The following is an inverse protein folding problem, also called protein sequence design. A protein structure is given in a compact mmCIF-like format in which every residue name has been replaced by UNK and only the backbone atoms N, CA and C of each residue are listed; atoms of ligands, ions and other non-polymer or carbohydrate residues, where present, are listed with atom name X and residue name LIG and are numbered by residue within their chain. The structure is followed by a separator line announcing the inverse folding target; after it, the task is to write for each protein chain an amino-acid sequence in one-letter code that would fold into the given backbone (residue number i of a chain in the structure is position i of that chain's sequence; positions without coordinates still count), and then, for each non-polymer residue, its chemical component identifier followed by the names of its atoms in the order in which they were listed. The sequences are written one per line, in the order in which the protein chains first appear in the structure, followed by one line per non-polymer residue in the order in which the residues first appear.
data_IF_422833781618
#
_entry.id   IF_422833781618
#
_cell.length_a   1.000
_cell.length_b   1.000
_cell.length_c   1.000
_cell.angle_alpha   90.00
_cell.angle_beta   90.00
_cell.angle_gamma   90.00
#
_symmetry.space_group_name_H-M   'P 1'
#
loop_
_entity.id
_entity.type
_entity.pdbx_description
1 polymer ?
#
# COMPACT_ATOMS: atom_id res chain seq x y z
N UNK A 1 -22.52 -29.28 -9.70
CA UNK A 1 -21.43 -30.27 -9.80
C UNK A 1 -20.31 -28.81 -9.55
N UNK A 2 -19.75 -29.42 -8.40
CA UNK A 2 -18.79 -28.44 -8.05
C UNK A 2 -17.62 -28.17 -8.31
N UNK A 3 -17.05 -27.38 -8.95
CA UNK A 3 -15.66 -26.92 -9.45
C UNK A 3 -14.23 -27.01 -8.80
N UNK A 4 -14.14 -27.79 -8.54
CA UNK A 4 -12.64 -28.19 -8.02
C UNK A 4 -11.50 -26.79 -8.68
N UNK A 5 -11.53 -26.16 -7.87
CA UNK A 5 -10.12 -25.72 -7.91
C UNK A 5 -9.29 -25.71 -7.48
N UNK A 6 -7.99 -26.32 -8.90
CA UNK A 6 -7.16 -27.01 -8.84
C UNK A 6 -6.34 -26.23 -8.54
N UNK A 7 -5.70 -26.02 -7.43
CA UNK A 7 -4.28 -25.29 -6.68
C UNK A 7 -3.60 -26.35 -7.37
N UNK A 8 -2.47 -25.50 -8.00
CA UNK A 8 -1.38 -26.16 -8.80
C UNK A 8 -0.50 -26.78 -7.37
N UNK A 9 -0.06 -27.96 -6.83
CA UNK A 9 0.73 -27.97 -5.77
C UNK A 9 2.24 -27.59 -5.84
N UNK A 10 2.78 -27.16 -4.42
CA UNK A 10 3.50 -26.45 -4.86
C UNK A 10 5.11 -26.43 -5.09
N UNK A 11 5.13 -25.67 -5.68
CA UNK A 11 6.84 -26.29 -6.38
C UNK A 11 7.66 -26.96 -5.18
N UNK A 12 8.11 -28.67 -4.73
CA UNK A 12 9.61 -28.50 -3.72
C UNK A 12 10.40 -28.20 -4.89
N UNK A 13 11.09 -27.46 -4.61
CA UNK A 13 12.16 -26.33 -4.60
C UNK A 13 13.48 -26.72 -3.74
N UNK A 14 14.07 -27.88 -4.38
CA UNK A 14 15.38 -28.26 -3.77
C UNK A 14 16.22 -27.07 -3.58
N UNK A 15 16.82 -27.02 -2.78
CA UNK A 15 17.70 -26.12 -2.44
C UNK A 15 17.76 -24.49 -3.21
N UNK A 16 17.07 -23.77 -3.32
CA UNK A 16 17.27 -23.00 -4.32
C UNK A 16 18.40 -22.29 -3.99
N UNK A 17 19.58 -21.93 -5.03
CA UNK A 17 20.84 -21.30 -5.00
C UNK A 17 20.21 -19.94 -5.05
N UNK A 18 20.35 -18.85 -3.97
CA UNK A 18 20.23 -17.56 -3.86
C UNK A 18 21.82 -17.06 -4.57
N UNK A 19 21.38 -15.79 -5.08
CA UNK A 19 22.60 -14.84 -5.31
C UNK A 19 23.36 -14.86 -4.25
N UNK A 20 24.75 -14.11 -3.82
CA UNK A 20 25.34 -13.59 -2.61
C UNK A 20 24.61 -12.86 -1.67
N UNK A 21 23.76 -11.62 -2.40
CA UNK A 21 22.77 -11.03 -2.30
C UNK A 21 21.35 -12.00 -1.12
N UNK A 22 21.17 -13.04 -1.25
CA UNK A 22 19.80 -13.78 -0.86
C UNK A 22 18.94 -13.56 -1.93
N UNK A 23 18.93 -13.15 -3.02
CA UNK A 23 18.03 -12.72 -4.06
C UNK A 23 17.83 -13.43 -5.17
N UNK A 24 16.58 -14.01 -5.50
CA UNK A 24 16.29 -15.04 -6.91
C UNK A 24 16.71 -13.81 -7.41
N UNK A 25 17.83 -14.98 -9.18
CA UNK A 25 17.83 -14.55 -10.25
C UNK A 25 16.42 -14.67 -11.18
N UNK A 26 15.92 -13.86 -11.73
CA UNK A 26 14.94 -14.24 -13.04
C UNK A 26 15.67 -13.61 -14.02
N UNK A 27 15.78 -14.63 -15.71
CA UNK A 27 15.56 -13.77 -16.99
C UNK A 27 14.28 -13.82 -17.31
N UNK A 28 13.98 -12.65 -18.38
CA UNK A 28 12.51 -12.29 -18.61
C UNK A 28 12.91 -12.11 -19.89
N UNK A 29 12.07 -12.89 -21.04
CA UNK A 29 12.09 -12.62 -22.07
C UNK A 29 10.45 -12.60 -23.06
N UNK A 30 10.53 -11.92 -23.94
CA UNK A 30 9.16 -11.78 -24.66
C UNK A 30 9.58 -12.06 -26.33
N UNK A 31 8.98 -12.13 -27.31
CA UNK A 31 8.34 -11.97 -28.51
C UNK A 31 8.42 -10.16 -28.68
N UNK A 32 7.40 -9.94 -28.23
CA UNK A 32 6.93 -8.17 -27.77
C UNK A 32 8.52 -7.48 -27.12
N UNK A 33 9.45 -6.44 -27.05
CA UNK A 33 10.13 -5.82 -26.33
C UNK A 33 9.51 -5.03 -25.42
N UNK A 34 7.64 -4.35 -25.71
CA UNK A 34 7.32 -3.53 -24.40
C UNK A 34 7.00 -4.50 -23.56
N UNK A 35 6.84 -6.16 -23.42
CA UNK A 35 6.25 -6.73 -22.64
C UNK A 35 7.58 -6.92 -21.80
N UNK A 36 8.90 -7.43 -22.28
CA UNK A 36 9.51 -7.91 -21.54
C UNK A 36 10.77 -6.44 -20.72
N UNK A 37 10.11 -5.54 -21.31
CA UNK A 37 10.77 -4.08 -20.51
C UNK A 37 9.49 -3.68 -19.18
N UNK A 38 8.42 -3.90 -19.76
CA UNK A 38 7.60 -3.67 -18.24
C UNK A 38 7.89 -5.04 -17.44
N UNK A 39 7.53 -6.00 -18.07
CA UNK A 39 8.14 -7.47 -16.82
C UNK A 39 9.25 -6.98 -16.37
N UNK A 40 10.56 -6.70 -16.87
CA UNK A 40 11.48 -6.59 -16.64
C UNK A 40 12.14 -5.14 -15.31
N UNK A 41 11.18 -4.29 -15.87
CA UNK A 41 10.71 -3.13 -14.39
C UNK A 41 10.42 -3.80 -13.43
N UNK A 42 8.88 -4.36 -13.55
CA UNK A 42 8.03 -4.65 -12.80
C UNK A 42 8.58 -5.65 -11.47
N UNK A 43 9.66 -6.33 -12.05
CA UNK A 43 10.35 -7.69 -10.79
C UNK A 43 10.90 -6.87 -10.47
N UNK A 44 12.14 -6.16 -10.78
CA UNK A 44 13.23 -4.85 -10.67
C UNK A 44 12.39 -4.18 -9.11
N UNK A 45 11.05 -3.78 -8.94
CA UNK A 45 10.82 -3.14 -7.39
C UNK A 45 10.42 -4.32 -6.47
N UNK A 46 11.13 -5.43 -7.15
CA UNK A 46 10.61 -6.66 -5.86
C UNK A 46 12.49 -6.68 -5.11
N UNK A 47 12.45 -6.42 -4.00
CA UNK A 47 13.77 -6.17 -2.97
C UNK A 47 14.33 -8.07 -3.13
N UNK A 48 13.90 -8.93 -3.10
CA UNK A 48 14.39 -10.22 -3.27
C UNK A 48 14.27 -11.02 -4.75
N UNK A 49 14.16 -9.93 -5.60
CA UNK A 49 14.38 -10.43 -7.23
C UNK A 49 15.69 -9.62 -7.29
N UNK A 50 16.27 -10.41 -9.01
CA UNK A 50 17.59 -9.69 -9.04
C UNK A 50 16.77 -10.09 -11.07
N UNK A 51 17.02 -9.08 -11.48
CA UNK A 51 16.48 -9.58 -13.21
C UNK A 51 17.78 -9.72 -13.60
N UNK A 52 18.39 -11.23 -14.46
CA UNK A 52 19.49 -11.25 -14.66
C UNK A 52 19.23 -11.07 -16.21
N UNK A 53 20.61 -10.20 -16.76
CA UNK A 53 20.85 -9.91 -18.40
C UNK A 53 20.56 -10.62 -19.12
N UNK A 54 21.48 -12.24 -18.53
CA UNK A 54 21.55 -13.19 -19.69
C UNK A 54 20.69 -14.56 -18.69
N UNK A 55 19.74 -15.45 -19.97
CA UNK A 55 19.32 -16.61 -18.98
C UNK A 55 20.17 -17.86 -18.38
N UNK A 56 21.52 -17.88 -19.23
CA UNK A 56 22.27 -18.80 -17.92
C UNK A 56 22.69 -18.16 -16.76
N UNK A 57 22.47 -16.85 -15.72
CA UNK A 57 22.81 -16.12 -15.08
C UNK A 57 21.56 -16.33 -14.17
N UNK A 58 20.46 -16.39 -14.35
CA UNK A 58 19.06 -16.87 -13.88
C UNK A 58 19.05 -18.05 -13.55
N UNK A 59 18.18 -18.11 -11.90
CA UNK A 59 17.63 -19.60 -11.83
C UNK A 59 16.21 -19.73 -12.44
N UNK A 60 15.72 -18.78 -12.74
CA UNK A 60 14.36 -18.92 -13.36
C UNK A 60 14.14 -18.26 -14.75
N UNK A 61 14.19 -18.62 -15.64
CA UNK A 61 13.91 -18.09 -17.42
C UNK A 61 12.18 -18.01 -17.35
N UNK A 62 11.73 -16.73 -17.30
CA UNK A 62 10.09 -16.47 -17.40
C UNK A 62 10.38 -15.93 -18.89
N UNK A 63 8.90 -16.58 -19.70
CA UNK A 63 8.64 -16.13 -20.79
C UNK A 63 7.18 -15.64 -20.74
N UNK A 64 6.99 -14.35 -21.61
CA UNK A 64 5.90 -13.91 -21.36
C UNK A 64 5.53 -13.52 -22.71
N UNK A 65 4.11 -13.67 -23.61
CA UNK A 65 4.07 -13.86 -24.71
C UNK A 65 2.59 -13.21 -25.13
N UNK A 66 2.37 -12.56 -25.90
CA UNK A 66 0.98 -11.81 -26.25
C UNK A 66 0.11 -13.20 -26.73
N UNK A 67 -1.64 -13.14 -26.24
CA UNK A 67 -2.41 -13.97 -26.34
C UNK A 67 -3.77 -13.34 -26.59
N UNK A 68 -3.64 -12.23 -27.14
CA UNK A 68 -4.89 -11.46 -26.80
C UNK A 68 -4.67 -10.07 -26.12
N UNK A 69 -5.79 -9.57 -26.79
CA UNK A 69 -5.55 -7.64 -26.19
C UNK A 69 -5.67 -7.45 -25.12
N UNK A 70 -5.70 -8.44 -24.33
CA UNK A 70 -5.81 -7.96 -22.66
C UNK A 70 -5.26 -9.01 -21.96
N UNK A 71 -4.72 -10.31 -22.67
CA UNK A 71 -3.99 -11.85 -22.45
C UNK A 71 -2.76 -11.49 -22.73
N UNK A 72 -2.01 -12.47 -21.68
CA UNK A 72 -0.57 -13.32 -21.97
C UNK A 72 -0.24 -14.68 -21.81
N UNK A 73 0.00 -15.65 -22.58
CA UNK A 73 0.81 -16.64 -21.84
C UNK A 73 1.96 -16.58 -21.04
N UNK A 74 1.96 -16.86 -20.13
CA UNK A 74 3.24 -16.86 -19.31
C UNK A 74 3.73 -18.23 -19.17
N UNK A 75 5.27 -18.57 -19.53
CA UNK A 75 6.11 -19.81 -18.95
C UNK A 75 7.32 -19.43 -18.19
N UNK A 76 7.64 -20.09 -17.49
CA UNK A 76 7.89 -20.20 -16.24
C UNK A 76 9.00 -21.90 -16.59
N UNK A 77 10.30 -21.96 -16.53
CA UNK A 77 11.50 -22.76 -16.19
C UNK A 77 12.47 -22.73 -15.57
N UNK A 78 12.82 -23.64 -14.71
CA UNK A 78 14.00 -23.94 -13.94
C UNK A 78 15.18 -24.66 -14.47
N UNK A 79 16.03 -24.80 -14.18
CA UNK A 79 17.43 -25.61 -14.04
C UNK A 79 18.04 -25.18 -15.38
N UNK A 80 19.06 -26.13 -15.57
CA UNK A 80 19.70 -25.80 -16.70
C UNK A 80 20.18 -27.22 -17.51
N UNK A 81 19.51 -28.07 -19.03
CA UNK A 81 18.87 -26.62 -19.45
C UNK A 81 17.40 -26.81 -18.75
N UNK A 82 16.38 -25.51 -19.35
CA UNK A 82 15.14 -25.42 -18.52
C UNK A 82 14.13 -26.01 -18.30
N UNK A 83 13.97 -26.66 -17.72
CA UNK A 83 11.99 -27.61 -17.92
C UNK A 83 11.09 -26.70 -17.18
N UNK A 84 10.07 -26.24 -18.39
CA UNK A 84 9.34 -25.86 -18.29
C UNK A 84 8.29 -26.48 -16.97
N UNK A 85 8.45 -25.59 -15.62
CA UNK A 85 7.63 -25.35 -14.62
C UNK A 85 6.06 -25.19 -14.49
N UNK A 86 6.00 -24.13 -15.10
CA UNK A 86 4.15 -23.89 -15.37
C UNK A 86 4.29 -23.06 -16.84
N UNK A 87 3.49 -23.10 -17.02
CA UNK A 87 2.36 -22.38 -18.46
C UNK A 87 0.80 -22.22 -17.89
N UNK A 88 0.75 -21.07 -17.87
CA UNK A 88 -0.88 -20.22 -17.52
C UNK A 88 -0.80 -19.29 -18.59
N UNK A 89 -1.95 -19.12 -19.45
CA UNK A 89 -3.02 -17.51 -20.08
C UNK A 89 -3.04 -16.67 -19.04
N UNK A 90 -3.03 -15.76 -18.40
CA UNK A 90 -3.06 -14.83 -17.30
C UNK A 90 -3.81 -13.34 -18.42
N UNK A 91 -5.37 -13.56 -18.37
CA UNK A 91 -6.18 -12.55 -18.38
C UNK A 91 -5.96 -11.15 -17.32
N UNK A 92 -6.07 -9.67 -18.28
CA UNK A 92 -6.54 -8.80 -17.69
C UNK A 92 -7.41 -7.63 -18.06
N UNK A 93 -7.55 -6.44 -17.30
CA UNK A 93 -8.35 -5.33 -17.96
C UNK A 93 -7.49 -4.61 -19.19
N UNK A 94 -6.26 -4.81 -19.25
CA UNK A 94 -5.69 -4.80 -20.91
C UNK A 94 -4.59 -5.90 -20.61
N UNK A 95 -3.36 -5.42 -21.60
CA UNK A 95 -2.61 -5.88 -21.72
C UNK A 95 -1.50 -5.76 -21.19
N UNK A 96 -1.32 -4.42 -20.47
CA UNK A 96 0.17 -4.33 -19.16
C UNK A 96 -0.83 -4.83 -18.02
N UNK A 97 -1.86 -4.90 -17.88
CA UNK A 97 -2.20 -5.55 -16.44
C UNK A 97 -2.01 -7.41 -16.41
N UNK A 98 -2.76 -7.45 -17.84
CA UNK A 98 -2.60 -8.51 -17.81
C UNK A 98 -0.96 -9.49 -17.72
N UNK A 99 0.51 -8.56 -18.08
CA UNK A 99 1.61 -8.87 -17.63
C UNK A 99 2.03 -8.59 -16.40
N UNK A 100 1.74 -7.55 -15.73
CA UNK A 100 1.68 -7.05 -14.59
C UNK A 100 1.17 -8.61 -13.47
N UNK A 101 -0.21 -8.72 -13.64
CA UNK A 101 -0.67 -10.00 -13.30
C UNK A 101 -0.20 -11.51 -13.38
N UNK A 102 0.59 -11.34 -14.44
CA UNK A 102 1.40 -12.64 -14.82
C UNK A 102 2.91 -12.66 -13.88
N UNK A 103 3.56 -11.56 -13.42
CA UNK A 103 4.56 -11.34 -12.79
C UNK A 103 3.79 -11.43 -11.25
N UNK A 104 2.57 -11.07 -11.01
CA UNK A 104 2.53 -11.28 -10.01
C UNK A 104 2.49 -13.34 -9.10
N UNK A 105 2.20 -13.71 -10.86
CA UNK A 105 2.06 -15.39 -10.56
C UNK A 105 3.46 -16.03 -10.42
N UNK A 106 4.72 -15.40 -10.97
CA UNK A 106 5.83 -15.69 -10.96
C UNK A 106 6.06 -15.66 -9.16
N UNK A 107 6.16 -14.29 -8.79
CA UNK A 107 6.38 -14.44 -7.35
C UNK A 107 6.06 -15.16 -6.60
N UNK A 108 4.70 -15.50 -6.98
CA UNK A 108 3.63 -16.11 -5.80
C UNK A 108 4.51 -17.75 -6.21
N UNK A 109 4.37 -18.05 -7.29
CA UNK A 109 5.13 -19.45 -7.96
C UNK A 109 6.68 -19.54 -6.97
N UNK A 110 7.62 -18.82 -6.92
CA UNK A 110 9.11 -18.88 -7.22
C UNK A 110 9.48 -18.42 -5.49
N UNK A 111 8.38 -17.21 -4.56
CA UNK A 111 8.89 -17.15 -3.10
C UNK A 111 7.80 -17.34 -2.36
N UNK A 112 6.80 -17.70 -2.68
CA UNK A 112 5.74 -17.99 -2.03
C UNK A 112 5.14 -17.39 -1.26
N UNK A 113 4.81 -15.98 -1.94
CA UNK A 113 4.54 -14.16 -1.29
C UNK A 113 3.80 -14.10 -2.43
N UNK A 114 2.21 -13.17 -1.85
CA UNK A 114 1.75 -12.75 -2.95
C UNK A 114 1.98 -12.03 -3.63
N UNK A 115 2.24 -11.75 -4.92
CA UNK A 115 2.13 -10.69 -5.78
C UNK A 115 1.97 -8.95 -5.70
N UNK A 116 2.46 -8.35 -6.04
CA UNK A 116 1.69 -6.66 -5.85
C UNK A 116 2.16 -5.53 -7.15
N UNK A 117 2.15 -6.36 -8.39
CA UNK A 117 2.32 -5.46 -9.21
C UNK A 117 1.19 -4.67 -9.95
N UNK A 118 0.36 -5.90 -10.30
CA UNK A 118 -1.06 -5.74 -11.18
C UNK A 118 -1.65 -4.09 -10.29
N UNK A 119 -1.52 -3.91 -8.66
CA UNK A 119 -2.52 -3.30 -7.61
C UNK A 119 -2.37 -1.63 -8.37
N UNK A 120 -3.16 -0.76 -8.31
CA UNK A 120 -3.55 0.62 -8.05
C UNK A 120 -2.41 1.58 -7.26
N UNK A 121 -2.03 2.71 -7.19
CA UNK A 121 -2.06 3.46 -6.66
C UNK A 121 -2.84 4.73 -6.08
N UNK A 122 -3.37 5.16 -5.03
CA UNK A 122 -3.88 6.67 -5.04
C UNK A 122 -2.99 7.45 -4.47
N UNK A 123 -2.91 8.17 -5.00
CA UNK A 123 -2.28 9.77 -3.95
C UNK A 123 -2.38 11.17 -4.28
N UNK A 124 -1.63 11.98 -3.27
CA UNK A 124 -2.07 13.00 -3.54
C UNK A 124 -0.70 13.91 -4.84
N UNK A 125 -1.30 14.94 -5.65
CA UNK A 125 -0.52 15.38 -6.34
C UNK A 125 -0.48 16.80 -6.17
N UNK A 126 0.25 17.69 -6.04
CA UNK A 126 0.18 19.20 -5.66
C UNK A 126 0.68 19.30 -7.28
N UNK A 127 0.15 20.34 -7.58
CA UNK A 127 0.10 21.45 -8.81
C UNK A 127 -0.35 22.65 -8.79
N UNK A 128 0.31 23.53 -9.17
CA UNK A 128 0.02 24.66 -9.03
C UNK A 128 -0.62 25.70 -7.74
N UNK A 129 -0.18 25.36 -6.78
CA UNK A 129 -1.04 25.30 -5.32
C UNK A 129 -1.60 25.02 -4.71
N UNK A 130 -2.52 23.80 -5.70
CA UNK A 130 -3.72 22.71 -5.29
C UNK A 130 -3.12 21.62 -5.07
N UNK A 131 -4.05 20.72 -4.26
CA UNK A 131 -3.51 19.42 -4.07
C UNK A 131 -4.89 18.63 -4.95
N UNK A 132 -4.48 17.91 -5.44
CA UNK A 132 -5.09 17.06 -6.42
C UNK A 132 -5.58 15.00 -5.72
N UNK A 133 -6.18 14.67 -6.23
CA UNK A 133 -6.60 12.79 -6.45
C UNK A 133 -6.51 12.23 -7.50
N UNK A 134 -4.69 11.99 -7.53
CA UNK A 134 -4.77 10.90 -8.48
C UNK A 134 -4.34 9.57 -8.39
N UNK A 135 -4.63 8.16 -9.57
CA UNK A 135 -4.34 7.46 -9.36
C UNK A 135 -3.20 6.43 -10.72
N UNK A 136 -2.89 6.01 -10.05
CA UNK A 136 -1.50 5.34 -10.97
C UNK A 136 -1.37 3.46 -10.43
N UNK A 137 -0.73 2.84 -11.97
CA UNK A 137 -0.32 1.47 -11.38
C UNK A 137 1.16 1.85 -11.08
N UNK A 138 2.04 0.83 -10.26
CA UNK A 138 3.26 1.08 -9.50
C UNK A 138 4.29 1.61 -10.53
N UNK A 139 4.12 1.11 -11.76
CA UNK A 139 5.51 1.42 -12.32
C UNK A 139 5.39 3.59 -13.01
N UNK A 140 4.05 4.13 -12.16
CA UNK A 140 4.06 5.09 -12.76
C UNK A 140 3.84 5.07 -14.52
N UNK A 141 3.33 4.20 -15.63
CA UNK A 141 2.85 4.44 -16.65
C UNK A 141 1.70 4.94 -16.99
N UNK A 142 0.83 4.71 -16.10
CA UNK A 142 -0.64 5.18 -16.24
C UNK A 142 -1.09 6.12 -15.61
N UNK A 143 -0.96 7.84 -15.42
CA UNK A 143 -1.31 8.27 -14.29
C UNK A 143 -2.57 9.03 -14.75
N UNK A 144 -3.50 9.49 -13.93
CA UNK A 144 -4.99 9.78 -14.35
C UNK A 144 -5.26 10.76 -12.72
N UNK A 145 -5.98 11.93 -13.15
CA UNK A 145 -6.54 12.84 -12.11
C UNK A 145 -8.16 12.49 -11.92
N UNK A 146 -8.09 12.15 -10.66
CA UNK A 146 -9.72 11.96 -9.88
C UNK A 146 -10.60 13.34 -9.66
N UNK A 147 -9.83 13.85 -9.36
CA UNK A 147 -9.89 15.38 -9.17
C UNK A 147 -9.61 17.00 -9.55
N UNK A 148 -10.47 17.79 -9.81
CA UNK A 148 -9.86 18.88 -10.37
C UNK A 148 -10.67 20.33 -9.20
N UNK A 149 -10.61 19.78 -8.12
CA UNK A 149 -11.17 20.74 -7.03
C UNK A 149 -10.54 21.98 -7.08
N UNK A 150 -9.41 22.02 -6.73
CA UNK A 150 -8.81 23.23 -6.61
C UNK A 150 -8.95 23.79 -5.03
N UNK A 151 -8.76 22.36 -4.37
CA UNK A 151 -8.33 22.61 -3.12
C UNK A 151 -7.73 21.46 -2.33
N UNK A 152 -7.52 21.81 -1.29
CA UNK A 152 -6.61 21.14 -0.18
C UNK A 152 -7.69 19.59 0.00
N UNK A 153 -6.79 18.26 -0.83
CA UNK A 153 -6.96 17.12 -0.15
C UNK A 153 -5.83 16.16 0.48
N UNK A 154 -6.62 15.16 1.62
CA UNK A 154 -5.38 14.38 2.10
C UNK A 154 -6.00 13.35 2.32
N UNK A 155 -4.61 12.02 2.58
CA UNK A 155 -5.15 10.89 3.18
C UNK A 155 -6.37 10.24 2.00
N UNK A 156 -5.88 10.07 0.73
CA UNK A 156 -6.70 8.60 0.02
C UNK A 156 -6.88 7.54 0.88
N UNK A 157 -7.65 6.61 0.70
CA UNK A 157 -7.50 5.45 1.35
C UNK A 157 -8.53 4.95 0.40
N UNK A 158 -8.19 3.82 -0.40
CA UNK A 158 -8.69 2.76 -1.25
C UNK A 158 -9.92 1.71 -0.52
N UNK A 159 -11.28 1.94 -1.22
CA UNK A 159 -12.22 0.54 -0.67
C UNK A 159 -11.41 -1.01 -1.42
N UNK A 160 -11.56 -1.80 -0.26
CA UNK A 160 -11.17 -3.37 -0.31
C UNK A 160 -11.05 -3.31 -2.16
N UNK A 161 -12.82 -3.32 -2.57
CA UNK A 161 -12.63 -3.72 -3.91
C UNK A 161 -12.32 -3.01 -5.00
N UNK A 162 -11.60 -1.95 -4.50
CA UNK A 162 -11.24 -0.81 -5.89
C UNK A 162 -11.83 0.03 -6.35
N UNK A 163 -13.04 0.29 -6.14
CA UNK A 163 -14.08 0.95 -6.79
C UNK A 163 -14.00 2.21 -6.49
N UNK A 164 -13.86 2.89 -5.21
CA UNK A 164 -14.23 3.76 -4.38
C UNK A 164 -12.46 4.40 -3.55
N UNK A 165 -12.53 5.60 -3.31
CA UNK A 165 -11.84 6.20 -2.37
C UNK A 165 -12.19 7.00 -1.61
N UNK A 166 -12.09 6.67 -0.11
CA UNK A 166 -12.23 7.74 1.20
C UNK A 166 -11.22 9.03 0.79
N UNK A 167 -11.34 10.43 1.24
CA UNK A 167 -10.34 11.16 1.00
C UNK A 167 -10.73 12.43 1.91
N UNK A 168 -9.76 13.57 2.50
CA UNK A 168 -10.26 14.40 3.37
C UNK A 168 -10.31 15.45 2.53
N UNK A 169 -11.26 16.92 1.99
CA UNK A 169 -11.01 17.52 1.44
C UNK A 169 -12.22 18.62 1.80
N UNK A 170 -11.31 19.94 1.64
CA UNK A 170 -11.83 21.32 2.08
C UNK A 170 -12.72 21.99 0.77
N UNK A 171 -12.85 21.05 -0.04
CA UNK A 171 -13.66 21.54 -1.69
C UNK A 171 -14.73 22.39 -1.42
N UNK A 172 -15.95 21.85 -0.43
CA UNK A 172 -17.25 22.72 -0.42
C UNK A 172 -17.79 23.41 1.01
N UNK A 173 -16.97 23.10 2.21
CA UNK A 173 -17.04 23.89 3.48
C UNK A 173 -16.09 24.93 3.65
N UNK A 174 -14.73 24.65 2.83
CA UNK A 174 -13.78 25.26 3.81
C UNK A 174 -13.17 25.06 4.36
N UNK A 175 -13.69 23.86 5.40
CA UNK A 175 -13.20 23.25 6.67
C UNK A 175 -12.93 21.29 6.26
N UNK A 176 -12.04 20.59 6.79
CA UNK A 176 -11.86 19.47 6.16
C UNK A 176 -13.19 18.62 6.80
N UNK A 177 -13.54 17.90 5.65
CA UNK A 177 -14.88 16.86 5.25
C UNK A 177 -14.36 15.62 4.98
N UNK A 178 -14.58 14.56 5.16
CA UNK A 178 -14.81 13.18 4.49
C UNK A 178 -15.56 13.02 3.22
N UNK A 179 -15.01 12.78 2.44
CA UNK A 179 -15.99 12.32 0.71
C UNK A 179 -15.35 11.09 0.36
N UNK A 180 -16.25 10.09 -0.17
CA UNK A 180 -15.91 9.03 -0.74
C UNK A 180 -16.24 9.32 -2.66
N UNK A 181 -15.07 9.17 -3.06
CA UNK A 181 -15.43 9.22 -4.92
C UNK A 181 -15.02 7.71 -5.59
N UNK A 182 -16.04 7.67 -6.17
CA UNK A 182 -16.45 6.48 -7.14
C UNK A 182 -15.57 6.64 -8.20
N UNK A 183 -14.99 6.21 -8.74
CA UNK A 183 -13.31 5.98 -9.19
C UNK A 183 -13.99 6.18 -10.85
N UNK A 184 -14.87 5.32 -11.62
CA UNK A 184 -15.24 5.09 -12.76
C UNK A 184 -16.48 6.27 -13.19
N UNK A 185 -17.14 6.65 -12.39
CA UNK A 185 -18.03 7.92 -12.67
C UNK A 185 -17.53 9.41 -12.26
N UNK A 186 -16.42 9.12 -11.31
CA UNK A 186 -16.01 10.50 -10.43
C UNK A 186 -17.29 10.93 -9.52
N UNK A 187 -18.22 10.05 -8.85
CA UNK A 187 -19.31 10.70 -8.04
C UNK A 187 -18.55 10.82 -6.88
N UNK A 188 -18.59 12.14 -6.31
CA UNK A 188 -18.58 12.14 -5.41
C UNK A 188 -19.64 12.40 -4.21
N UNK A 189 -19.25 11.42 -2.43
CA UNK A 189 -20.29 11.57 -1.71
C UNK A 189 -19.85 11.85 -0.61
N UNK A 190 -20.44 12.76 0.53
CA UNK A 190 -20.01 12.67 1.30
C UNK A 190 -20.10 11.98 2.76
N UNK A 191 -18.84 11.76 3.26
CA UNK A 191 -19.59 10.67 4.17
C UNK A 191 -19.49 10.74 6.08
N UNK A 192 -18.70 12.39 5.73
CA UNK A 192 -18.64 12.90 7.43
C UNK A 192 -18.78 14.12 6.88
N UNK A 193 -19.54 15.09 7.28
CA UNK A 193 -19.48 17.09 7.24
C UNK A 193 -20.08 17.38 8.60
N UNK A 194 -19.73 16.87 9.64
CA UNK A 194 -19.92 17.50 11.25
C UNK A 194 -18.77 19.08 11.33
N UNK A 195 -19.91 19.39 12.21
CA UNK A 195 -18.77 20.47 12.98
C UNK A 195 -17.30 20.41 13.26
N UNK A 196 -16.43 20.93 12.44
CA UNK A 196 -14.87 20.49 13.56
C UNK A 196 -14.59 20.13 12.36
N UNK A 197 -13.16 19.15 12.70
CA UNK A 197 -12.05 18.46 11.48
C UNK A 197 -13.09 16.84 11.33
N UNK A 198 -13.30 16.90 10.07
CA UNK A 198 -13.39 15.44 9.54
C UNK A 198 -12.29 14.93 8.77
N UNK A 199 -12.12 13.74 9.25
CA UNK A 199 -10.42 13.46 8.60
C UNK A 199 -10.22 12.01 8.69
N UNK A 200 -9.16 11.47 8.09
CA UNK A 200 -8.79 10.09 8.44
C UNK A 200 -9.22 8.79 7.79
N UNK A 201 -10.28 8.77 6.96
CA UNK A 201 -11.26 7.54 6.79
C UNK A 201 -10.78 6.77 6.49
N UNK A 202 -10.72 5.78 6.59
CA UNK A 202 -10.52 4.15 6.32
C UNK A 202 -11.56 3.10 6.19
N UNK A 203 -11.92 2.11 4.90
CA UNK A 203 -12.57 1.08 5.49
C UNK A 203 -11.72 0.24 6.06
N UNK A 204 -13.01 -0.41 6.80
CA UNK A 204 -12.28 -2.07 7.01
C UNK A 204 -12.16 -3.49 6.13
N UNK A 205 -10.96 -4.06 5.94
CA UNK A 205 -11.12 -5.24 5.42
C UNK A 205 -12.28 -5.79 4.50
N UNK A 206 -13.38 -5.90 5.27
CA UNK A 206 -14.39 -6.33 4.57
C UNK A 206 -15.61 -5.20 3.78
N UNK A 207 -14.51 -4.00 3.63
CA UNK A 207 -15.18 -2.55 3.35
C UNK A 207 -16.99 -2.19 3.72
N UNK A 208 -17.64 -3.20 4.73
CA UNK A 208 -18.29 -2.67 5.54
C UNK A 208 -18.62 -1.57 6.51
N UNK A 209 -17.32 -1.20 6.98
CA UNK A 209 -17.24 -0.03 7.94
C UNK A 209 -16.33 0.89 7.83
N UNK A 210 -16.07 2.05 8.23
CA UNK A 210 -15.32 2.84 8.38
C UNK A 210 -15.24 3.63 9.32
N UNK A 211 -13.73 3.88 9.57
CA UNK A 211 -13.36 4.26 10.74
C UNK A 211 -12.32 5.46 10.21
N UNK A 212 -13.07 7.18 11.47
CA UNK A 212 -12.85 7.98 11.15
C UNK A 212 -12.45 8.73 12.44
N UNK A 213 -11.62 10.25 12.04
CA UNK A 213 -11.16 10.96 13.28
C UNK A 213 -12.03 12.05 13.18
N UNK A 214 -13.31 12.38 13.98
CA UNK A 214 -13.97 13.46 14.12
C UNK A 214 -13.79 14.46 15.40
N UNK A 215 -13.71 15.99 15.10
CA UNK A 215 -13.59 16.71 16.57
C UNK A 215 -14.89 17.64 16.88
N UNK A 216 -15.98 16.99 16.20
CA UNK A 216 -17.23 18.21 16.42
C UNK A 216 -18.00 17.73 17.98
N UNK A 217 -17.03 17.05 19.05
CA UNK A 217 -17.43 17.12 20.31
C UNK A 217 -16.55 17.75 21.06
N UNK A 218 -15.51 18.53 20.60
CA UNK A 218 -14.63 19.12 21.06
C UNK A 218 -13.52 18.74 20.66
N UNK A 219 -12.50 17.65 20.97
CA UNK A 219 -11.48 17.21 20.57
C UNK A 219 -11.68 15.99 19.37
N UNK A 220 -10.63 15.46 18.54
CA UNK A 220 -10.43 14.17 18.19
C UNK A 220 -10.80 13.23 18.40
N UNK A 221 -11.72 12.21 18.01
CA UNK A 221 -11.58 10.98 18.38
C UNK A 221 -11.62 10.16 17.40
N UNK A 222 -11.60 8.97 18.02
CA UNK A 222 -12.01 7.72 16.91
C UNK A 222 -13.26 7.40 16.55
N UNK A 223 -14.01 7.43 15.44
CA UNK A 223 -15.42 6.61 14.78
C UNK A 223 -15.37 5.82 14.25
N UNK A 224 -16.58 5.04 14.56
CA UNK A 224 -17.06 3.77 13.32
C UNK A 224 -18.26 4.28 12.31
N UNK A 225 -18.24 3.69 11.81
CA UNK A 225 -19.99 4.22 10.69
C UNK A 225 -19.73 2.76 10.07
N UNK A 226 -20.93 2.36 9.42
CA UNK A 226 -21.54 1.56 8.25
C UNK A 226 -20.71 2.49 6.86
N UNK A 227 -20.45 2.10 5.86
CA UNK A 227 -19.51 1.68 4.28
C UNK A 227 -20.43 3.51 4.01
N UNK A 228 -21.77 3.72 4.34
CA UNK A 228 -22.79 4.80 3.79
C UNK A 228 -22.31 6.14 4.78
N UNK A 229 -21.36 5.93 5.90
CA UNK A 229 -21.04 7.03 6.77
C UNK A 229 -22.28 7.35 8.10
N UNK A 230 -23.32 6.23 7.94
CA UNK A 230 -24.37 6.48 9.18
C UNK A 230 -24.11 4.89 10.31
N UNK A 231 -25.24 5.22 11.11
CA UNK A 231 -24.95 4.41 12.68
C UNK A 231 -23.40 4.90 12.96
N UNK A 232 -23.24 6.24 12.91
CA UNK A 232 -21.72 6.60 13.95
C UNK A 232 -21.71 6.19 15.44
N UNK A 233 -20.55 5.32 15.47
CA UNK A 233 -20.32 5.23 17.17
C UNK A 233 -18.77 5.70 17.54
N UNK A 234 -18.74 6.50 18.54
CA UNK A 234 -17.63 7.01 18.92
C UNK A 234 -16.74 5.80 19.65
N UNK A 235 -15.66 5.28 19.09
CA UNK A 235 -15.04 4.65 20.42
C UNK A 235 -13.77 5.41 21.39
N UNK A 236 -13.12 6.33 21.49
CA UNK A 236 -12.50 6.68 21.89
C UNK A 236 -12.91 8.35 22.63
N UNK A 237 -13.25 7.99 24.18
CA UNK A 237 -13.50 9.45 24.78
C UNK A 237 -12.49 10.01 25.90
N UNK A 238 -12.09 10.66 25.60
CA UNK A 238 -11.00 11.40 26.18
C UNK A 238 -10.65 12.72 26.15
N UNK A 239 -9.52 13.50 26.95
CA UNK A 239 -9.33 14.68 26.70
C UNK A 239 -8.14 15.08 24.98
N UNK A 240 -7.70 13.56 24.99
CA UNK A 240 -6.56 13.83 24.06
C UNK A 240 -7.17 13.83 22.48
N UNK A 241 -5.93 14.10 21.75
CA UNK A 241 -6.43 14.00 19.94
C UNK A 241 -6.18 12.60 19.50
N UNK A 242 -6.79 12.11 18.77
CA UNK A 242 -6.93 10.67 18.30
C UNK A 242 -7.44 11.10 16.86
N UNK A 243 -5.96 10.20 16.26
CA UNK A 243 -6.18 10.34 14.65
C UNK A 243 -5.57 8.93 13.72
N UNK A 244 -5.63 9.31 12.22
CA UNK A 244 -4.83 8.38 11.53
C UNK A 244 -5.38 7.29 11.97
N UNK A 245 -6.67 6.61 11.94
CA UNK A 245 -6.84 5.37 12.42
C UNK A 245 -6.68 4.22 11.30
N UNK A 246 -5.75 3.20 11.38
CA UNK A 246 -5.75 1.60 10.63
C UNK A 246 -6.58 0.45 11.50
N UNK A 247 -6.85 -0.05 10.58
CA UNK A 247 -7.72 -1.55 10.71
C UNK A 247 -6.39 -2.60 10.91
N UNK A 248 -6.89 -3.48 11.90
CA UNK A 248 -6.28 -4.92 11.88
C UNK A 248 -6.93 -5.66 10.21
N UNK A 249 -5.85 -6.33 10.32
CA UNK A 249 -6.16 -7.87 8.75
C UNK A 249 -7.52 -8.08 9.23
N UNK A 250 -7.86 -8.64 10.47
CA UNK A 250 -9.15 -9.69 10.90
C UNK A 250 -10.25 -8.42 11.24
N UNK A 251 -10.05 -6.89 10.42
CA UNK A 251 -11.47 -5.94 11.30
C UNK A 251 -11.45 -5.90 12.64
N UNK A 252 -11.36 -6.72 13.43
CA UNK A 252 -11.41 -6.66 14.92
C UNK A 252 -11.07 -5.68 15.83
N UNK A 253 -9.74 -5.00 15.66
CA UNK A 253 -8.80 -3.90 15.97
C UNK A 253 -8.90 -2.44 14.97
N UNK A 254 -8.46 -1.68 16.06
CA UNK A 254 -8.15 -0.60 15.34
C UNK A 254 -6.44 -0.22 16.18
N UNK A 255 -5.71 0.39 15.22
CA UNK A 255 -4.54 0.93 15.86
C UNK A 255 -4.52 2.51 15.49
N UNK A 256 -4.55 3.35 15.86
CA UNK A 256 -4.38 4.68 15.57
C UNK A 256 -3.30 5.47 16.48
N UNK A 257 -3.11 7.02 16.00
CA UNK A 257 -2.19 7.97 17.13
C UNK A 257 -2.95 8.28 18.50
N UNK A 258 -2.64 8.81 19.39
CA UNK A 258 -3.07 9.67 20.01
C UNK A 258 -1.58 10.07 21.22
N UNK A 259 -2.44 11.52 21.20
CA UNK A 259 -1.19 12.61 22.45
C UNK A 259 -1.82 12.49 23.32
N UNK A 260 -2.18 11.20 24.17
CA UNK A 260 -2.74 10.79 25.66
C UNK A 260 -1.40 11.03 26.70
N UNK A 261 -0.12 10.93 26.21
CA UNK A 261 1.09 11.01 26.76
C UNK A 261 2.17 12.32 26.95
N UNK A 262 1.35 13.18 26.26
CA UNK A 262 1.83 14.25 25.56
C UNK A 262 2.21 15.09 24.73
N UNK A 263 2.51 13.36 23.55
CA UNK A 263 2.99 13.46 22.59
C UNK A 263 2.49 12.46 21.88
N UNK A 264 2.19 12.28 20.47
CA UNK A 264 1.86 10.74 19.72
C UNK A 264 2.79 9.78 19.85
N UNK A 265 1.52 9.15 20.12
CA UNK A 265 2.06 7.74 20.47
C UNK A 265 0.98 6.57 19.94
N UNK A 266 1.35 5.39 19.64
CA UNK A 266 0.41 4.37 18.86
C UNK A 266 -0.16 3.76 19.93
N UNK A 267 -1.79 3.87 19.71
CA UNK A 267 -2.57 2.75 20.65
C UNK A 267 -3.21 2.03 19.91
N UNK A 268 -4.09 0.84 20.56
CA UNK A 268 -4.88 0.11 19.92
C UNK A 268 -6.17 0.35 20.48
N UNK A 269 -7.57 -0.01 20.04
CA UNK A 269 -8.80 -0.79 20.12
C UNK A 269 -9.32 -1.45 19.46
N UNK A 270 -10.74 -2.19 20.38
CA UNK A 270 -11.55 -3.12 19.57
C UNK A 270 -12.57 -2.17 18.88
N UNK A 271 -12.71 -3.20 17.45
CA UNK A 271 -13.66 -2.16 16.61
C UNK A 271 -15.48 -2.07 17.25
N UNK A 272 -15.21 -3.17 18.44
CA UNK A 272 -16.39 -2.48 18.85
C UNK A 272 -16.39 -1.84 20.11
N UNK A 273 -15.32 -1.37 20.36
CA UNK A 273 -15.15 -0.13 21.83
C UNK A 273 -14.59 -1.57 22.83
N UNK A 274 -14.03 0.08 23.72
CA UNK A 274 -13.80 -0.68 25.22
C UNK A 274 -12.47 0.10 25.38
N UNK A 275 -11.51 0.07 26.15
CA UNK A 275 -10.18 0.07 26.93
C UNK A 275 -9.46 0.37 25.59
N UNK A 276 -8.73 1.37 25.51
CA UNK A 276 -7.42 1.67 24.81
C UNK A 276 -6.14 0.94 25.68
N UNK A 277 -5.61 0.68 24.57
CA UNK A 277 -3.99 -0.10 25.09
C UNK A 277 -3.06 1.01 24.09
N UNK A 278 -2.19 1.43 25.17
CA UNK A 278 -0.86 2.26 24.75
C UNK A 278 0.12 1.31 23.49
N UNK A 279 0.68 0.79 22.51
CA UNK A 279 1.13 -0.10 21.52
C UNK A 279 3.04 0.41 22.75
N UNK A 280 3.77 -0.36 23.04
CA UNK A 280 5.14 -0.30 23.68
C UNK A 280 6.22 -0.18 22.43
N UNK A 281 6.22 0.85 21.71
CA UNK A 281 7.07 0.95 20.15
C UNK A 281 8.28 1.03 20.86
N UNK A 282 8.55 2.16 21.94
CA UNK A 282 9.80 1.92 22.50
C UNK A 282 11.14 2.36 22.20
N UNK A 283 10.85 3.27 20.71
CA UNK A 283 11.83 3.28 19.99
C UNK A 283 12.02 5.42 19.99
N UNK A 284 10.83 6.13 20.08
CA UNK A 284 10.45 7.60 19.78
C UNK A 284 9.65 8.22 20.57
N UNK A 285 9.68 9.58 21.59
CA UNK A 285 8.70 10.07 21.99
C UNK A 285 7.77 10.45 21.13
N UNK A 286 7.86 10.62 20.21
CA UNK A 286 6.75 10.75 18.88
C UNK A 286 6.24 9.76 18.32
N UNK A 287 5.36 8.74 17.53
CA UNK A 287 5.12 7.93 16.85
C UNK A 287 3.53 8.18 15.92
N UNK A 288 3.72 7.94 15.33
CA UNK A 288 1.94 8.56 14.13
C UNK A 288 1.90 7.66 13.13
N UNK A 289 0.60 7.58 12.42
CA UNK A 289 0.35 7.81 11.29
C UNK A 289 0.58 5.88 10.69
N UNK A 290 0.00 5.24 11.95
CA UNK A 290 0.02 3.75 11.92
C UNK A 290 -0.16 3.17 10.62
N UNK A 291 -0.04 2.44 9.64
CA UNK A 291 -0.53 1.35 8.87
C UNK A 291 -0.23 -0.29 9.77
N UNK A 292 -1.20 -0.78 9.57
CA UNK A 292 -1.43 -2.06 10.11
C UNK A 292 -0.75 -3.12 8.82
N UNK A 293 -0.28 -4.49 9.21
CA UNK A 293 -0.02 -4.80 8.26
C UNK A 293 -1.20 -5.55 7.58
N UNK A 294 -1.44 -5.60 6.36
CA UNK A 294 -2.87 -6.70 5.68
C UNK A 294 -2.63 -8.31 5.63
N UNK A 295 -1.40 -9.08 6.19
CA UNK A 295 -1.32 -9.94 5.99
C UNK A 295 -0.84 -11.08 7.00
N UNK A 296 0.00 -9.62 8.01
CA UNK A 296 0.75 -10.33 9.55
C UNK A 296 0.42 -9.40 10.52
N UNK A 297 -0.72 -9.77 11.50
CA UNK A 297 -1.75 -8.63 12.54
C UNK A 297 -0.26 -8.52 13.77
N UNK A 298 0.77 -8.86 13.46
CA UNK A 298 1.80 -8.75 14.84
C UNK A 298 2.24 -7.26 14.07
N UNK A 299 2.89 -7.13 12.67
CA UNK A 299 3.39 -6.14 12.11
C UNK A 299 2.79 -4.79 11.85
N UNK A 300 3.40 -3.92 12.52
CA UNK A 300 3.07 -2.14 12.03
C UNK A 300 3.52 -1.58 11.97
N UNK A 301 3.71 -1.09 10.64
CA UNK A 301 4.19 0.31 10.32
C UNK A 301 4.17 1.82 10.71
N UNK A 302 4.76 2.59 10.78
CA UNK A 302 4.45 3.87 11.88
C UNK A 302 5.46 4.88 11.49
N UNK A 303 5.29 6.34 11.42
CA UNK A 303 6.05 7.12 11.38
C UNK A 303 6.65 7.47 12.31
N UNK A 304 7.52 7.68 12.25
CA UNK A 304 8.43 7.60 13.88
C UNK A 304 9.63 9.32 13.75
N UNK A 305 9.58 10.01 15.01
CA UNK A 305 10.56 11.03 14.74
C UNK A 305 11.71 10.70 15.40
N UNK A 306 12.99 10.88 15.10
CA UNK A 306 14.29 10.74 14.91
C UNK A 306 14.94 12.86 14.73
N UNK A 307 16.34 12.47 15.18
CA UNK A 307 17.16 13.77 14.89
C UNK A 307 16.91 13.85 13.27
N UNK A 308 16.65 15.39 13.61
CA UNK A 308 17.03 15.85 11.80
C UNK A 308 15.69 15.61 10.96
N UNK A 309 14.29 14.99 11.24
CA UNK A 309 13.01 15.00 10.47
C UNK A 309 12.21 13.29 11.09
N UNK A 310 11.85 12.72 10.20
CA UNK A 310 10.63 11.66 10.29
C UNK A 310 11.74 10.29 9.92
N UNK A 311 11.13 9.71 10.13
CA UNK A 311 11.52 7.66 9.46
C UNK A 311 10.54 6.95 9.44
N UNK A 312 10.17 5.92 8.60
CA UNK A 312 9.63 4.40 8.57
C UNK A 312 10.13 3.55 9.81
N UNK A 313 9.31 3.43 10.80
CA UNK A 313 9.87 2.43 11.89
C UNK A 313 8.55 1.10 11.51
N UNK A 314 9.07 -0.21 12.15
CA UNK A 314 8.32 -1.13 11.75
C UNK A 314 8.64 -1.93 13.48
N UNK A 315 7.27 -1.96 14.00
CA UNK A 315 6.74 -2.98 15.27
C UNK A 315 6.37 -4.00 15.42
N UNK A 316 6.98 -4.79 16.09
CA UNK A 316 6.84 -6.44 15.84
C UNK A 316 6.26 -6.77 17.37
N UNK A 317 4.59 -7.26 17.51
CA UNK A 317 4.31 -7.33 18.59
C UNK A 317 4.54 -8.52 19.12
N UNK A 318 5.27 -9.95 18.23
CA UNK A 318 6.03 -10.94 18.86
C UNK A 318 7.02 -10.90 19.89
N UNK A 319 7.40 -9.93 19.18
CA UNK A 319 8.93 -9.04 19.73
C UNK A 319 9.15 -8.52 20.89
N UNK A 320 7.96 -7.50 20.36
CA UNK A 320 7.92 -6.05 21.32
C UNK A 320 8.60 -5.06 20.91
N UNK A 321 9.23 -5.45 19.71
CA UNK A 321 10.05 -4.24 19.34
C UNK A 321 9.92 -3.60 18.19
N UNK A 322 10.74 -2.61 18.20
CA UNK A 322 10.90 -1.68 16.82
C UNK A 322 11.97 -1.31 16.30
N UNK A 323 12.26 -1.29 14.97
CA UNK A 323 13.09 -1.35 14.23
C UNK A 323 12.72 0.09 13.38
N UNK A 324 13.93 1.19 13.04
CA UNK A 324 13.87 1.97 12.15
C UNK A 324 14.09 1.16 10.44
N UNK A 325 13.48 1.65 9.81
CA UNK A 325 13.50 1.04 8.17
C UNK A 325 14.06 1.94 7.41
N UNK A 326 13.55 2.90 7.85
CA UNK A 326 14.45 4.19 6.53
C UNK A 326 15.71 4.99 7.23
N UNK A 327 16.06 5.98 6.17
CA UNK A 327 17.25 6.28 6.70
C UNK A 327 17.73 7.57 5.98
N UNK A 328 17.96 8.87 6.04
CA UNK A 328 18.49 10.06 5.33
C UNK A 328 17.34 10.93 5.35
N UNK A 329 16.71 11.49 4.06
CA UNK A 329 15.28 12.24 4.30
C UNK A 329 14.35 11.84 4.77
N UNK A 330 13.28 13.07 5.13
CA UNK A 330 12.36 12.54 5.88
C UNK A 330 10.85 11.96 5.29
N UNK A 331 10.88 10.40 6.12
CA UNK A 331 9.87 9.45 5.41
C UNK A 331 9.06 9.76 6.41
N UNK A 332 7.50 9.36 5.67
CA UNK A 332 6.63 9.66 6.49
C UNK A 332 5.44 8.61 5.62
N UNK A 333 4.21 8.45 6.31
CA UNK A 333 2.74 8.26 5.71
C UNK A 333 2.54 6.81 5.07
N UNK A 334 3.51 5.52 5.77
CA UNK A 334 3.44 4.26 5.39
C UNK A 334 2.14 3.84 4.69
N UNK A 335 2.04 2.93 3.49
CA UNK A 335 1.26 2.11 3.51
C UNK A 335 1.86 1.18 2.91
N UNK A 336 0.91 -0.09 3.27
CA UNK A 336 1.44 -1.21 2.80
C UNK A 336 1.09 -2.00 1.52
N UNK A 337 1.45 -2.69 0.93
CA UNK A 337 1.50 -3.45 -0.17
C UNK A 337 1.01 -5.10 0.49
N UNK A 338 0.08 -5.17 -0.74
CA UNK A 338 -1.03 -6.84 -0.40
C UNK A 338 0.27 -7.93 -0.02
N UNK A 339 1.56 -8.10 -0.34
CA UNK A 339 2.49 -9.07 -0.09
C UNK A 339 3.16 -8.69 1.17
N UNK A 340 1.96 -8.16 2.01
CA UNK A 340 2.47 -7.42 3.52
C UNK A 340 4.45 -7.41 3.91
N UNK A 341 4.92 -7.01 2.86
CA UNK A 341 6.45 -6.91 2.85
C UNK A 341 7.06 -5.72 2.36
N UNK A 342 6.54 -5.14 1.28
CA UNK A 342 6.53 -3.89 0.56
C UNK A 342 5.60 -2.83 1.27
N UNK A 343 6.09 -1.52 1.53
CA UNK A 343 5.56 0.12 1.98
C UNK A 343 5.82 1.13 0.87
N UNK A 344 4.70 1.56 0.72
CA UNK A 344 5.21 2.31 -0.12
C UNK A 344 4.88 4.21 0.64
N UNK A 345 5.44 5.19 0.75
CA UNK A 345 5.76 5.81 1.75
C UNK A 345 5.72 7.47 1.35
N UNK A 346 5.88 8.22 1.81
CA UNK A 346 5.95 9.59 1.12
C UNK A 346 7.60 10.47 1.71
N UNK A 347 8.52 10.69 0.94
CA UNK A 347 9.86 11.16 0.91
C UNK A 347 9.98 12.64 0.70
N UNK A 348 10.47 13.27 1.74
CA UNK A 348 10.68 14.95 1.64
C UNK A 348 12.12 15.00 1.76
N UNK A 349 12.55 15.63 0.89
CA UNK A 349 13.89 16.07 0.60
C UNK A 349 14.74 17.46 0.22
N UNK A 350 14.13 18.42 0.97
CA UNK A 350 13.77 20.29 0.45
C UNK A 350 12.71 20.06 0.22
N UNK A 351 12.35 20.49 -0.90
CA UNK A 351 11.30 21.19 -1.87
C UNK A 351 10.84 19.62 -2.61
N UNK A 352 11.46 18.72 -2.60
CA UNK A 352 11.07 17.71 -3.23
C UNK A 352 9.92 16.13 -2.83
N UNK A 353 9.11 16.29 -3.08
CA UNK A 353 8.62 15.33 -2.36
C UNK A 353 7.81 13.93 -3.40
N UNK A 354 8.36 12.91 -3.06
CA UNK A 354 7.97 11.71 -3.68
C UNK A 354 7.38 10.34 -3.27
N UNK A 355 6.87 9.93 -3.70
CA UNK A 355 6.86 8.74 -3.38
C UNK A 355 7.35 7.24 -3.48
N UNK A 356 8.13 6.72 -2.57
CA UNK A 356 9.10 5.95 -2.29
C UNK A 356 8.62 4.23 -2.51
N UNK A 357 9.11 3.47 -3.11
CA UNK A 357 9.11 1.79 -2.39
C UNK A 357 10.03 1.33 -1.41
N UNK A 358 9.64 0.73 -0.31
CA UNK A 358 10.56 0.10 0.70
C UNK A 358 10.35 -1.18 0.76
N UNK A 359 11.18 -2.00 0.76
CA UNK A 359 11.19 -3.63 0.85
C UNK A 359 11.92 -3.66 2.59
N UNK A 360 10.89 -4.29 3.34
CA UNK A 360 10.83 -4.24 4.72
C UNK A 360 12.03 -5.42 5.33
N UNK A 361 12.72 -5.75 4.55
CA UNK A 361 13.65 -7.24 4.67
C UNK A 361 14.62 -6.54 4.39
N UNK A 362 14.83 -6.25 3.13
CA UNK A 362 16.23 -5.89 2.56
C UNK A 362 16.71 -4.33 3.11
N UNK A 363 15.35 -3.53 3.06
CA UNK A 363 15.78 -2.01 3.83
C UNK A 363 15.56 -1.15 2.84
N UNK A 364 16.34 -1.64 1.43
CA UNK A 364 16.08 -1.21 0.12
C UNK A 364 15.20 -0.02 -0.45
N UNK A 365 15.28 1.21 -0.42
CA UNK A 365 14.36 1.82 -0.87
C UNK A 365 14.34 2.71 -2.20
N UNK A 366 13.59 2.89 -3.33
CA UNK A 366 13.55 2.75 -4.40
C UNK A 366 12.60 4.21 -4.64
N UNK A 367 12.52 5.33 -5.89
CA UNK A 367 11.76 5.89 -5.89
C UNK A 367 10.40 5.24 -6.91
N UNK A 368 9.32 5.53 -6.74
CA UNK A 368 8.10 4.75 -7.90
C UNK A 368 8.12 6.19 -9.34
N UNK A 369 8.46 7.46 -9.05
CA UNK A 369 8.40 8.12 -10.37
C UNK A 369 9.76 8.94 -10.22
N UNK A 370 9.98 9.59 -11.53
CA UNK A 370 11.15 10.59 -11.46
C UNK A 370 10.31 12.40 -10.59
N UNK A 371 11.55 13.02 -10.18
CA UNK A 371 11.67 14.39 -9.99
C UNK A 371 10.42 15.49 -10.34
N UNK A 372 10.76 14.90 -11.93
CA UNK A 372 9.93 16.09 -13.02
C UNK A 372 8.49 15.42 -12.92
N UNK A 373 7.98 14.40 -11.90
CA UNK A 373 6.36 14.41 -12.37
C UNK A 373 5.79 15.59 -11.16
N UNK A 374 6.56 15.82 -10.47
CA UNK A 374 5.71 17.00 -9.08
C UNK A 374 5.85 16.25 -7.83
N UNK A 375 4.76 16.83 -7.17
CA UNK A 375 5.28 16.61 -5.99
C UNK A 375 4.10 15.47 -5.60
N UNK A 376 4.33 14.02 -5.41
CA UNK A 376 3.29 13.11 -5.00
C UNK A 376 3.36 12.47 -3.50
N UNK A 377 2.66 12.58 -2.95
CA UNK A 377 2.39 11.98 -1.41
C UNK A 377 1.28 11.17 -1.09
N UNK A 378 0.87 10.65 0.42
CA UNK A 378 0.00 9.79 0.89
C UNK A 378 -0.65 9.08 0.16
N UNK A 379 -0.09 8.05 -0.40
CA UNK A 379 -0.15 6.98 -0.90
C UNK A 379 -1.08 6.40 -0.14
N UNK A 380 -2.04 5.43 -0.96
CA UNK A 380 -2.76 4.41 -0.44
C UNK A 380 -3.03 3.41 -1.66
N UNK A 381 -2.74 1.86 -1.22
CA UNK A 381 -2.62 0.76 -2.35
C UNK A 381 -4.14 -0.05 -2.76
N UNK A 382 -4.32 -0.54 -3.50
CA UNK A 382 -5.08 -1.93 -3.74
C UNK A 382 -5.04 -2.70 -4.74
N UNK A 383 -5.05 -4.06 -4.27
CA UNK A 383 -4.96 -4.69 -5.55
C UNK A 383 -6.00 -5.36 -6.38
#
# INVERSE_FOLDING_TARGET
MASQSVFADPIELETLTRNDEGKLAIAVGSSDPNISNLARRAFALHGGIVVAEEAVDALFLVKIEPAGDSSVLITLGSGQPYTEQMRRTVSGRDLQNAVLRACDMVVKATLQSEGFFAGRLAFVCKQNGFSELYTSDLLFTRISPLTADRAFIAGPKWSPDGRSLLFTSYFKSGFPDIYRIDVDSRRKTPIATFKGLNSGGTFSPDGRQIAMSLSGTGNSEIYVSDSRGKNLRRLTMNKSLETSPSWSPDGRRLVFTSDAPGKPQLYEISSSGGPTRRIPTNISSYCSEPAWNPVDENLIAFTVAVRGGFQIALYDANKRISEILTRGPSSLEPTWLRDGRHLVFTQRKGSIIRLMLLDTKTKEVRPLHAPSFGEASMASYVY
#
